data_IF_189888140543
#
_entry.id   IF_189888140543
#
_cell.length_a   1.000
_cell.length_b   1.000
_cell.length_c   1.000
_cell.angle_alpha   90.00
_cell.angle_beta   90.00
_cell.angle_gamma   90.00
#
_symmetry.space_group_name_H-M   'P 1'
#
loop_
_entity.id
_entity.type
_entity.pdbx_description
1 polymer ?
#
# COMPACT_ATOMS: atom_id res chain seq x y z
N UNK A 1 29.09 -5.68 -18.33
CA UNK A 1 28.80 -4.73 -19.96
C UNK A 1 27.73 -4.06 -19.80
N UNK A 2 27.80 -2.80 -19.87
CA UNK A 2 26.38 -1.41 -20.36
C UNK A 2 26.58 -1.68 -21.79
N UNK A 3 25.92 -2.11 -22.60
CA UNK A 3 25.70 -1.41 -24.19
C UNK A 3 25.33 0.00 -23.61
N UNK A 4 26.17 0.60 -24.55
CA UNK A 4 26.04 1.84 -24.99
C UNK A 4 24.85 1.97 -26.27
N UNK A 5 23.83 2.42 -26.55
CA UNK A 5 23.88 2.79 -27.91
C UNK A 5 23.08 1.46 -28.58
N UNK A 6 21.34 1.34 -28.17
CA UNK A 6 20.30 1.58 -28.97
C UNK A 6 18.80 2.57 -28.66
N UNK A 7 19.53 3.84 -29.32
CA UNK A 7 18.49 4.67 -29.03
C UNK A 7 17.07 4.45 -29.74
N UNK A 8 16.15 4.41 -28.90
CA UNK A 8 14.41 4.96 -29.78
C UNK A 8 15.09 6.04 -30.32
N UNK A 9 15.10 5.83 -32.02
CA UNK A 9 15.21 7.11 -32.53
C UNK A 9 13.85 7.47 -32.25
N UNK A 10 13.69 9.12 -32.31
CA UNK A 10 12.49 10.02 -32.40
C UNK A 10 11.74 9.82 -33.41
N UNK A 11 12.72 9.88 -34.63
CA UNK A 11 12.02 9.20 -35.67
C UNK A 11 11.63 8.43 -36.37
N UNK A 12 11.42 7.00 -35.11
CA UNK A 12 11.11 5.38 -35.69
C UNK A 12 10.76 4.79 -34.43
N UNK A 13 10.79 5.43 -33.61
CA UNK A 13 10.27 4.54 -31.90
C UNK A 13 9.84 3.08 -32.20
N UNK A 14 10.95 2.06 -32.87
CA UNK A 14 10.89 0.85 -33.30
C UNK A 14 12.33 0.84 -33.23
N UNK A 15 12.66 -0.34 -31.91
CA UNK A 15 13.86 -0.64 -31.87
C UNK A 15 13.57 -2.32 -32.16
N UNK A 16 14.60 -1.49 -33.34
CA UNK A 16 14.78 -3.27 -34.62
C UNK A 16 15.27 -4.25 -33.82
N UNK A 17 16.37 -4.52 -32.91
CA UNK A 17 17.26 -4.94 -32.44
C UNK A 17 15.60 -6.04 -31.10
N UNK A 18 15.73 -5.23 -31.16
CA UNK A 18 14.34 -6.22 -29.49
C UNK A 18 13.44 -6.23 -30.02
N UNK A 19 13.02 -6.30 -31.44
CA UNK A 19 11.48 -6.27 -31.90
C UNK A 19 10.25 -5.23 -31.14
N UNK A 20 10.68 -3.89 -30.74
CA UNK A 20 10.13 -3.75 -29.70
C UNK A 20 9.54 -2.09 -30.26
N UNK A 21 8.37 -1.92 -30.60
CA UNK A 21 6.83 -0.39 -30.71
C UNK A 21 7.03 -0.04 -29.58
N UNK A 22 7.04 1.36 -29.61
CA UNK A 22 6.59 2.22 -28.38
C UNK A 22 5.43 3.09 -28.75
N UNK A 23 4.51 2.73 -27.79
CA UNK A 23 2.89 3.39 -28.47
C UNK A 23 2.86 4.53 -26.83
N UNK A 24 2.15 5.65 -27.29
CA UNK A 24 2.18 6.49 -26.06
C UNK A 24 0.75 6.97 -26.23
N UNK A 25 0.04 6.52 -25.57
CA UNK A 25 -1.29 6.98 -24.58
C UNK A 25 -1.58 8.38 -23.83
N UNK A 26 -2.29 8.94 -24.86
CA UNK A 26 -2.16 10.50 -23.83
C UNK A 26 -4.19 10.53 -23.57
N UNK A 27 -3.92 10.41 -22.10
CA UNK A 27 -5.61 10.91 -21.69
C UNK A 27 -5.47 12.23 -21.49
N UNK A 28 -6.58 13.01 -22.20
CA UNK A 28 -6.65 14.66 -21.68
C UNK A 28 -7.51 14.60 -21.09
N UNK A 29 -8.39 15.77 -20.38
CA UNK A 29 -9.43 16.03 -20.16
C UNK A 29 -9.91 17.56 -20.23
N UNK A 30 -11.07 17.55 -21.23
CA UNK A 30 -11.61 18.92 -21.57
C UNK A 30 -12.53 19.39 -20.88
N UNK A 31 -13.12 20.45 -20.89
CA UNK A 31 -14.78 21.02 -20.31
C UNK A 31 -15.76 21.25 -21.51
N UNK A 32 -16.79 20.67 -21.28
CA UNK A 32 -18.02 20.47 -22.03
C UNK A 32 -19.23 20.71 -21.32
N UNK A 33 -20.18 21.32 -21.75
CA UNK A 33 -21.80 21.12 -21.71
C UNK A 33 -22.20 20.48 -22.51
N UNK A 34 -22.57 19.62 -20.91
CA UNK A 34 -23.66 18.74 -21.18
C UNK A 34 -25.34 18.88 -21.01
N UNK A 35 -25.99 18.60 -21.30
CA UNK A 35 -27.59 18.76 -20.75
C UNK A 35 -27.92 17.59 -20.43
N UNK A 36 -28.28 17.80 -19.28
CA UNK A 36 -29.31 16.59 -18.17
C UNK A 36 -30.33 16.86 -18.48
N UNK A 37 -31.05 15.55 -18.03
CA UNK A 37 -32.63 15.76 -17.65
C UNK A 37 -32.63 15.28 -16.78
N UNK A 38 -33.39 16.47 -16.17
CA UNK A 38 -33.87 16.69 -14.39
C UNK A 38 -35.12 16.52 -13.94
N UNK A 39 -36.00 15.38 -13.10
CA UNK A 39 -37.48 15.63 -13.15
C UNK A 39 -37.48 16.52 -12.30
N UNK A 40 -38.48 17.79 -12.49
CA UNK A 40 -38.96 18.73 -12.12
C UNK A 40 -39.51 18.65 -11.05
N UNK A 41 -40.39 17.75 -10.48
CA UNK A 41 -40.95 16.90 -9.26
C UNK A 41 -40.07 16.68 -8.25
N UNK A 42 -38.81 15.78 -8.69
CA UNK A 42 -38.23 15.19 -7.79
C UNK A 42 -37.04 15.80 -7.81
N UNK A 43 -36.36 16.25 -8.44
CA UNK A 43 -35.12 17.17 -8.42
C UNK A 43 -33.92 16.08 -8.76
N UNK A 44 -34.25 15.01 -8.90
CA UNK A 44 -33.14 14.34 -9.93
C UNK A 44 -33.08 14.25 -11.07
N UNK A 45 -31.34 14.36 -11.17
CA UNK A 45 -30.99 14.44 -12.45
C UNK A 45 -30.49 12.98 -13.13
N UNK A 46 -30.92 13.45 -14.39
CA UNK A 46 -29.65 11.83 -15.05
C UNK A 46 -28.29 11.98 -14.95
N UNK A 47 -27.89 10.21 -14.46
CA UNK A 47 -26.73 10.04 -14.65
C UNK A 47 -25.65 10.24 -15.73
N UNK A 48 -26.28 10.29 -17.01
CA UNK A 48 -26.08 10.53 -18.53
C UNK A 48 -26.50 11.32 -18.83
N UNK A 49 -25.75 12.80 -19.49
CA UNK A 49 -25.64 13.66 -20.12
C UNK A 49 -25.75 13.63 -21.54
N UNK A 50 -26.54 14.71 -22.43
CA UNK A 50 -26.31 14.36 -23.77
C UNK A 50 -25.37 15.55 -24.16
N UNK A 51 -24.94 15.40 -25.01
CA UNK A 51 -24.06 16.27 -25.98
C UNK A 51 -24.51 17.70 -26.60
N UNK A 52 -25.70 17.45 -27.17
CA UNK A 52 -26.56 18.27 -27.70
C UNK A 52 -28.02 18.37 -27.09
N UNK A 53 -28.05 19.44 -27.08
CA UNK A 53 -29.98 19.68 -26.39
C UNK A 53 -31.14 19.47 -27.00
N UNK A 54 -30.76 19.03 -28.19
CA UNK A 54 -31.65 18.57 -28.97
C UNK A 54 -32.01 16.97 -28.88
N UNK A 55 -31.35 16.53 -28.58
CA UNK A 55 -31.00 14.78 -28.00
C UNK A 55 -31.79 14.58 -26.85
N UNK A 56 -31.65 15.28 -26.65
CA UNK A 56 -32.28 15.50 -24.82
C UNK A 56 -33.60 15.51 -24.90
N UNK A 57 -33.93 17.04 -25.89
CA UNK A 57 -35.42 16.82 -26.28
C UNK A 57 -36.16 16.15 -26.95
N UNK A 58 -35.36 15.15 -27.51
CA UNK A 58 -36.02 13.40 -28.51
C UNK A 58 -36.40 12.57 -27.57
N UNK A 59 -34.86 12.46 -26.51
CA UNK A 59 -34.91 11.06 -24.63
C UNK A 59 -36.49 11.50 -24.39
N UNK A 60 -36.70 13.08 -23.96
CA UNK A 60 -37.89 13.11 -23.20
C UNK A 60 -38.73 12.64 -23.78
N UNK A 61 -39.31 13.09 -25.41
CA UNK A 61 -40.54 12.22 -26.30
C UNK A 61 -40.63 11.20 -26.37
N UNK A 62 -39.00 10.40 -26.36
CA UNK A 62 -38.84 9.10 -26.15
C UNK A 62 -39.62 8.04 -24.77
N UNK A 63 -39.66 8.98 -23.75
CA UNK A 63 -40.26 8.54 -22.67
C UNK A 63 -41.53 9.12 -22.02
N UNK A 64 -41.71 10.09 -22.47
CA UNK A 64 -43.54 10.45 -22.93
C UNK A 64 -44.29 9.74 -23.66
N UNK A 65 -43.55 9.37 -24.81
CA UNK A 65 -44.08 8.17 -25.81
C UNK A 65 -44.61 6.52 -25.35
N UNK A 66 -43.34 6.23 -24.13
CA UNK A 66 -42.92 5.34 -23.81
C UNK A 66 -44.36 4.88 -22.63
N UNK A 67 -44.74 6.09 -21.53
CA UNK A 67 -45.44 6.54 -20.98
C UNK A 67 -47.17 6.42 -21.07
N UNK A 68 -46.93 6.56 -22.23
CA UNK A 68 -48.58 6.35 -22.81
C UNK A 68 -48.56 5.32 -23.55
N UNK A 69 -47.60 4.74 -24.23
CA UNK A 69 -47.76 3.14 -24.31
C UNK A 69 -48.28 2.18 -22.93
N UNK A 70 -47.55 2.85 -21.66
CA UNK A 70 -47.81 1.76 -20.87
C UNK A 70 -48.93 1.91 -20.25
N UNK A 71 -49.51 3.30 -20.29
CA UNK A 71 -51.41 3.96 -19.73
C UNK A 71 -51.81 3.19 -20.48
N UNK A 72 -51.48 2.91 -21.86
CA UNK A 72 -52.68 1.84 -22.83
C UNK A 72 -52.98 0.54 -22.67
N UNK A 73 -51.47 -0.08 -21.92
CA UNK A 73 -51.85 -1.38 -21.70
C UNK A 73 -52.12 -1.68 -20.07
N UNK A 74 -52.02 -0.79 -19.24
CA UNK A 74 -52.67 -0.96 -17.82
C UNK A 74 -53.51 0.19 -17.01
N UNK A 75 -54.10 0.25 -18.09
CA UNK A 75 -55.61 0.86 -18.01
C UNK A 75 -55.54 1.57 -16.63
N UNK A 76 -54.51 2.40 -16.15
CA UNK A 76 -54.65 3.25 -14.99
C UNK A 76 -53.60 4.17 -15.36
N UNK A 77 -54.04 5.70 -14.97
CA UNK A 77 -53.38 6.92 -15.15
C UNK A 77 -51.79 6.73 -14.32
N UNK A 78 -51.46 6.40 -15.09
CA UNK A 78 -49.62 6.61 -14.71
C UNK A 78 -49.12 8.22 -14.07
N UNK A 79 -48.88 8.57 -13.11
CA UNK A 79 -48.28 9.83 -12.52
C UNK A 79 -47.28 10.52 -13.26
N UNK A 80 -47.37 11.60 -14.17
CA UNK A 80 -46.29 12.35 -15.22
C UNK A 80 -45.29 12.83 -14.77
N UNK A 81 -44.09 12.59 -15.03
CA UNK A 81 -43.17 12.83 -14.80
C UNK A 81 -42.71 13.90 -16.11
N UNK A 82 -42.52 15.07 -16.03
CA UNK A 82 -42.53 16.54 -15.99
C UNK A 82 -41.02 16.40 -16.28
N UNK A 83 -39.78 16.53 -17.26
CA UNK A 83 -38.63 16.68 -17.52
C UNK A 83 -37.91 18.15 -17.62
N UNK A 84 -36.96 18.64 -16.82
CA UNK A 84 -36.49 19.99 -17.11
C UNK A 84 -35.32 19.44 -18.02
N UNK A 85 -34.36 20.62 -18.75
CA UNK A 85 -33.10 20.39 -19.13
C UNK A 85 -32.42 21.30 -18.72
N UNK A 86 -31.37 20.52 -18.29
CA UNK A 86 -29.95 21.66 -17.29
C UNK A 86 -28.48 21.65 -18.40
N UNK A 87 -28.41 22.67 -18.77
CA UNK A 87 -26.88 22.61 -19.24
C UNK A 87 -25.99 22.61 -18.30
N UNK A 88 -24.92 21.64 -17.65
CA UNK A 88 -23.29 21.81 -16.84
C UNK A 88 -22.49 21.29 -17.67
N UNK A 89 -21.48 22.26 -17.41
CA UNK A 89 -19.86 22.46 -17.86
C UNK A 89 -19.20 21.07 -16.87
N UNK A 90 -18.87 19.95 -17.20
CA UNK A 90 -18.38 18.91 -17.03
C UNK A 90 -17.07 18.27 -17.65
N UNK A 91 -16.05 18.27 -16.99
CA UNK A 91 -14.78 17.49 -17.53
C UNK A 91 -14.53 16.19 -18.51
N UNK A 92 -14.33 16.03 -19.52
CA UNK A 92 -15.01 15.04 -20.27
C UNK A 92 -13.30 14.30 -20.59
N UNK A 93 -13.13 12.97 -20.57
CA UNK A 93 -11.92 12.35 -20.51
C UNK A 93 -11.37 11.92 -22.07
N UNK A 94 -10.72 12.31 -22.56
CA UNK A 94 -10.49 11.74 -24.15
C UNK A 94 -8.76 11.03 -24.24
N UNK A 95 -9.13 10.04 -25.07
CA UNK A 95 -8.02 8.95 -25.36
C UNK A 95 -7.12 9.11 -26.97
N UNK A 96 -6.17 9.67 -27.27
CA UNK A 96 -5.60 10.27 -27.93
C UNK A 96 -4.11 8.97 -27.71
N UNK A 97 -4.17 8.27 -28.92
CA UNK A 97 -2.50 7.20 -28.85
C UNK A 97 -2.00 7.57 -30.80
N UNK A 98 -0.30 7.30 -29.74
CA UNK A 98 0.46 7.93 -30.59
C UNK A 98 1.71 7.02 -30.77
N UNK A 99 1.79 6.57 -31.94
CA UNK A 99 3.60 6.06 -32.13
C UNK A 99 4.11 6.59 -33.72
N UNK A 100 4.86 7.31 -32.95
CA UNK A 100 5.99 7.77 -33.75
C UNK A 100 5.30 9.43 -34.04
N UNK A 101 5.77 10.04 -34.86
CA UNK A 101 4.78 11.22 -35.19
C UNK A 101 3.63 10.85 -36.04
N UNK A 102 3.09 9.47 -35.56
CA UNK A 102 1.80 9.31 -36.19
C UNK A 102 0.64 9.45 -35.18
N UNK A 103 -0.53 10.03 -35.16
CA UNK A 103 -1.76 10.04 -34.45
C UNK A 103 -2.36 8.42 -35.47
N UNK A 104 -2.80 7.75 -33.87
CA UNK A 104 -3.16 6.54 -34.66
C UNK A 104 -4.74 6.35 -34.10
N UNK A 105 -5.05 7.64 -33.40
CA UNK A 105 -6.45 7.31 -32.50
C UNK A 105 -6.48 8.55 -31.95
N UNK A 106 -7.51 9.71 -32.74
CA UNK A 106 -7.53 10.93 -32.51
C UNK A 106 -8.59 11.23 -31.68
N UNK A 107 -8.67 11.60 -30.22
CA UNK A 107 -9.51 12.05 -29.21
C UNK A 107 -10.36 11.29 -29.24
N UNK A 108 -10.71 9.86 -29.16
CA UNK A 108 -11.64 8.83 -28.73
C UNK A 108 -12.39 9.47 -27.24
N UNK A 109 -13.66 9.36 -27.16
CA UNK A 109 -14.40 9.51 -25.55
C UNK A 109 -13.34 8.63 -24.82
N UNK A 110 -13.36 8.57 -23.96
CA UNK A 110 -13.11 7.11 -22.51
C UNK A 110 -14.21 6.24 -22.94
N UNK A 111 -13.58 5.12 -23.12
CA UNK A 111 -14.75 4.28 -22.85
C UNK A 111 -15.07 3.07 -21.54
N UNK A 112 -14.86 4.38 -20.78
CA UNK A 112 -15.13 3.90 -19.31
C UNK A 112 -16.20 4.99 -18.76
N UNK A 113 -17.47 4.58 -18.58
CA UNK A 113 -18.53 4.95 -18.15
C UNK A 113 -17.99 6.01 -16.85
N UNK A 114 -16.84 5.79 -15.98
CA UNK A 114 -16.93 6.46 -15.04
C UNK A 114 -15.75 7.66 -15.27
N UNK A 115 -15.52 8.11 -16.63
CA UNK A 115 -14.75 9.34 -16.97
C UNK A 115 -13.47 9.75 -16.34
N UNK A 116 -13.14 8.86 -15.82
CA UNK A 116 -11.77 8.84 -14.72
C UNK A 116 -10.69 8.57 -15.45
N UNK A 117 -9.36 8.98 -15.69
CA UNK A 117 -8.42 8.21 -15.70
C UNK A 117 -7.98 7.06 -15.32
N UNK A 118 -7.55 5.83 -16.33
CA UNK A 118 -7.78 4.52 -16.16
C UNK A 118 -6.41 4.35 -15.21
N UNK A 119 -5.44 4.85 -15.28
CA UNK A 119 -4.65 4.89 -14.12
C UNK A 119 -4.33 5.96 -13.17
N UNK A 120 -4.74 5.10 -11.82
CA UNK A 120 -4.37 5.79 -10.31
C UNK A 120 -3.02 6.01 -10.12
N UNK A 121 -2.29 6.92 -10.21
CA UNK A 121 -0.77 6.92 -9.83
C UNK A 121 -0.61 6.62 -8.36
N UNK A 122 0.10 6.13 -7.89
CA UNK A 122 0.54 6.29 -6.20
C UNK A 122 1.87 6.64 -5.78
N UNK A 123 1.88 7.07 -5.48
CA UNK A 123 3.16 8.19 -5.10
C UNK A 123 3.32 8.01 -3.59
N UNK A 124 4.81 7.50 -2.90
CA UNK A 124 5.32 7.18 -2.13
C UNK A 124 5.44 8.59 -1.24
N UNK A 125 6.40 9.44 -1.43
CA UNK A 125 6.43 10.74 -1.19
C UNK A 125 6.01 11.93 -2.79
N UNK A 126 5.09 12.66 -2.22
CA UNK A 126 4.59 13.77 -2.94
C UNK A 126 5.03 15.33 -2.53
N UNK A 127 5.96 15.24 -3.00
CA UNK A 127 6.28 17.47 -2.58
C UNK A 127 6.18 17.84 -3.75
N UNK A 128 5.36 19.09 -3.29
CA UNK A 128 5.35 20.14 -4.20
C UNK A 128 6.12 21.61 -3.77
N UNK A 129 7.13 21.88 -4.22
CA UNK A 129 8.11 23.00 -3.81
C UNK A 129 7.56 24.10 -4.31
N UNK A 130 6.58 24.28 -5.28
CA UNK A 130 5.99 25.40 -5.97
C UNK A 130 6.43 25.37 -7.35
N UNK A 131 8.10 25.12 -7.72
CA UNK A 131 8.65 25.19 -8.80
C UNK A 131 9.00 23.58 -9.44
N UNK A 132 8.92 22.70 -9.00
CA UNK A 132 8.77 21.46 -9.53
C UNK A 132 7.83 20.36 -8.42
N UNK A 133 7.46 19.49 -8.84
CA UNK A 133 7.03 18.74 -8.22
C UNK A 133 7.85 17.04 -8.09
N UNK A 134 8.35 17.05 -6.75
CA UNK A 134 9.00 15.59 -6.53
C UNK A 134 8.85 14.72 -6.09
N UNK A 135 9.17 13.31 -6.98
CA UNK A 135 8.11 12.52 -5.99
C UNK A 135 9.56 11.41 -6.01
N UNK A 136 9.46 10.57 -5.00
CA UNK A 136 10.80 9.47 -4.47
C UNK A 136 10.06 8.44 -3.89
N UNK A 137 10.78 7.37 -3.59
CA UNK A 137 10.39 6.15 -3.22
C UNK A 137 11.23 5.96 -1.77
N UNK A 138 10.93 5.37 -0.77
CA UNK A 138 12.10 5.07 0.78
C UNK A 138 13.43 4.98 -0.12
N UNK A 139 13.71 4.36 -0.29
CA UNK A 139 15.01 4.04 -0.71
C UNK A 139 16.00 5.31 -1.48
N UNK A 140 15.74 6.09 -1.98
CA UNK A 140 16.41 7.34 -3.10
C UNK A 140 17.15 7.72 -1.45
N UNK A 141 16.66 8.17 -0.18
CA UNK A 141 17.11 8.67 1.04
C UNK A 141 18.41 7.77 1.38
N UNK A 142 18.22 6.49 1.10
CA UNK A 142 19.02 5.99 1.74
C UNK A 142 20.45 5.24 0.79
N UNK A 143 20.39 5.93 -0.26
CA UNK A 143 21.47 6.08 -1.71
C UNK A 143 22.79 6.43 -1.05
N UNK A 144 22.25 7.65 -0.80
CA UNK A 144 23.85 8.29 0.28
C UNK A 144 24.54 8.16 1.55
N UNK A 145 23.84 7.57 2.17
CA UNK A 145 24.23 6.93 3.49
C UNK A 145 24.94 5.30 3.35
N UNK A 146 24.60 4.87 1.79
CA UNK A 146 25.14 3.29 1.41
C UNK A 146 26.28 3.59 0.14
N UNK A 147 26.17 4.83 -0.37
CA UNK A 147 27.30 5.25 -0.79
C UNK A 147 28.87 5.46 -0.32
N UNK A 148 28.11 5.92 0.63
CA UNK A 148 29.39 6.60 1.63
C UNK A 148 29.93 5.81 2.73
N UNK A 149 29.44 4.45 3.56
CA UNK A 149 29.59 3.31 3.56
C UNK A 149 30.28 2.54 2.74
N UNK A 150 29.97 2.40 1.35
CA UNK A 150 30.38 1.96 0.21
C UNK A 150 31.92 2.46 0.04
N UNK A 151 32.35 3.53 -0.72
CA UNK A 151 33.44 4.24 -0.20
C UNK A 151 34.37 4.53 1.12
N UNK A 152 33.55 4.53 2.45
CA UNK A 152 34.55 4.13 3.58
C UNK A 152 35.31 2.89 3.68
N UNK A 153 34.92 1.86 3.62
CA UNK A 153 34.69 0.32 3.27
C UNK A 153 35.90 0.08 2.38
N UNK A 154 35.77 1.05 1.10
CA UNK A 154 36.88 0.82 -0.17
C UNK A 154 37.91 1.48 0.35
N UNK A 155 37.80 2.43 1.25
CA UNK A 155 39.53 3.45 1.78
C UNK A 155 39.92 2.42 2.91
N UNK A 156 39.18 1.64 3.81
CA UNK A 156 39.71 1.08 5.18
C UNK A 156 40.44 0.31 4.78
N UNK A 157 39.67 -0.44 3.35
CA UNK A 157 40.55 -2.06 3.04
C UNK A 157 41.80 -1.28 1.92
N UNK A 158 41.92 -0.26 1.26
CA UNK A 158 43.02 0.19 0.73
C UNK A 158 43.78 0.60 1.55
N UNK A 159 43.53 1.39 2.59
CA UNK A 159 44.82 1.50 3.75
C UNK A 159 45.04 0.08 4.81
N UNK A 160 44.59 -0.73 4.71
CA UNK A 160 45.18 -1.96 5.37
C UNK A 160 46.26 -2.82 4.25
N UNK A 161 45.45 -2.46 2.79
CA UNK A 161 46.19 -3.44 1.49
C UNK A 161 47.66 -2.57 1.52
N UNK A 162 47.60 -1.24 1.42
CA UNK A 162 48.89 -0.77 1.29
C UNK A 162 49.65 -0.20 2.46
N UNK A 163 48.97 -0.76 3.82
CA UNK A 163 49.96 -0.71 5.00
C UNK A 163 51.11 -1.41 5.43
N UNK A 164 52.23 -1.16 5.41
CA UNK A 164 53.49 -1.69 5.69
C UNK A 164 53.25 -2.95 6.92
N UNK A 165 53.33 -4.46 5.88
CA UNK A 165 53.19 -5.37 7.03
C UNK A 165 54.55 -5.41 7.46
N UNK A 166 54.97 -4.22 8.85
CA UNK A 166 56.06 -4.28 9.19
C UNK A 166 57.47 -3.67 8.72
N UNK A 167 58.71 -3.79 9.29
CA UNK A 167 59.78 -2.93 8.84
C UNK A 167 60.24 -1.93 9.51
N UNK A 168 61.29 -1.25 9.53
CA UNK A 168 61.72 -0.31 10.03
C UNK A 168 62.86 0.19 8.69
N UNK A 169 63.01 1.88 9.50
CA UNK A 169 64.28 2.37 8.29
C UNK A 169 65.15 2.18 8.65
N UNK A 170 66.15 0.73 7.32
CA UNK A 170 67.12 1.01 7.53
C UNK A 170 68.36 1.93 7.22
N UNK A 171 69.16 2.04 7.52
CA UNK A 171 70.78 2.35 7.22
C UNK A 171 71.59 1.98 5.84
N UNK A 172 71.46 3.08 4.72
CA UNK A 172 72.20 2.68 3.53
C UNK A 172 73.41 1.28 3.46
N UNK A 173 73.68 0.56 3.17
CA UNK A 173 74.36 -0.30 3.19
C UNK A 173 74.23 -1.63 4.24
N UNK A 174 73.10 -1.93 5.40
CA UNK A 174 73.24 -2.54 6.61
C UNK A 174 72.19 -3.89 6.31
N UNK A 175 71.56 -3.83 4.91
CA UNK A 175 70.62 -4.86 4.41
C UNK A 175 70.67 -5.28 3.40
N UNK A 176 71.11 -6.61 3.04
CA UNK A 176 71.08 -7.51 1.58
C UNK A 176 69.46 -7.19 0.91
N UNK A 177 69.73 -6.97 -0.05
CA UNK A 177 67.90 -6.86 -1.12
C UNK A 177 67.35 -8.13 -0.94
N UNK A 178 67.87 -9.06 -0.69
CA UNK A 178 67.04 -9.99 -0.20
C UNK A 178 66.26 -10.15 1.10
N UNK A 179 66.93 -9.74 2.13
CA UNK A 179 66.54 -9.20 3.57
C UNK A 179 65.12 -8.50 3.47
N UNK A 180 65.72 -7.53 2.84
CA UNK A 180 64.36 -6.34 2.17
C UNK A 180 62.99 -7.11 1.61
N UNK A 181 63.33 -7.66 0.63
CA UNK A 181 62.20 -8.40 -0.15
C UNK A 181 61.32 -9.47 1.19
N UNK A 182 62.40 -10.09 1.99
CA UNK A 182 61.91 -10.67 3.10
C UNK A 182 61.05 -10.06 4.05
N UNK A 183 61.49 -8.95 4.33
CA UNK A 183 60.75 -8.50 5.42
C UNK A 183 59.73 -7.21 4.56
N UNK A 184 59.62 -6.81 3.37
CA UNK A 184 58.17 -6.25 2.94
C UNK A 184 57.31 -7.33 2.23
N UNK A 185 57.57 -8.86 2.31
CA UNK A 185 56.73 -9.90 1.95
C UNK A 185 55.88 -10.66 2.66
N UNK A 186 56.73 -10.88 3.77
CA UNK A 186 56.77 -11.86 5.15
C UNK A 186 56.56 -11.63 6.36
N UNK A 187 56.52 -9.96 6.42
CA UNK A 187 57.19 -9.29 7.63
C UNK A 187 58.03 -9.61 8.82
N UNK A 188 58.95 -10.70 8.28
CA UNK A 188 59.38 -10.89 9.17
C UNK A 188 60.97 -9.96 9.78
N UNK A 189 61.16 -9.70 11.46
CA UNK A 189 62.10 -8.95 11.87
C UNK A 189 63.62 -9.08 10.71
N UNK A 190 64.09 -8.46 9.83
CA UNK A 190 65.29 -8.30 9.66
C UNK A 190 66.24 -8.16 10.95
N UNK A 191 67.09 -9.17 12.02
CA UNK A 191 67.70 -8.51 12.91
C UNK A 191 69.24 -8.45 11.92
N UNK A 192 70.15 -7.00 12.32
CA UNK A 192 70.98 -6.08 11.59
C UNK A 192 72.28 -7.12 11.93
N UNK A 193 72.65 -7.89 11.06
CA UNK A 193 73.79 -8.71 11.96
C UNK A 193 74.95 -8.30 12.16
N UNK A 194 75.43 -7.92 13.08
CA UNK A 194 76.85 -7.46 13.89
C UNK A 194 76.82 -6.19 13.96
N UNK A 195 76.27 -5.35 15.33
CA UNK A 195 77.40 -4.43 15.60
C UNK A 195 78.14 -4.63 16.95
N UNK A 196 79.14 -4.91 16.67
CA UNK A 196 80.64 -4.61 17.47
C UNK A 196 81.01 -3.12 17.52
N UNK A 197 80.62 -2.45 18.34
CA UNK A 197 81.35 -1.13 18.23
C UNK A 197 81.17 0.17 17.99
N UNK A 198 79.95 0.31 17.18
CA UNK A 198 79.17 1.71 16.59
C UNK A 198 78.48 1.87 17.42
N UNK A 199 78.02 3.50 18.04
CA UNK A 199 77.08 4.15 19.03
C UNK A 199 75.70 3.60 18.65
N UNK A 200 74.97 3.12 19.72
CA UNK A 200 73.44 3.54 20.04
C UNK A 200 72.96 4.53 19.31
N UNK A 201 72.89 5.35 18.49
CA UNK A 201 72.04 6.28 18.05
C UNK A 201 71.85 6.00 16.99
N UNK A 202 71.92 4.70 16.15
CA UNK A 202 71.04 4.76 15.02
C UNK A 202 70.39 3.51 15.28
N UNK A 203 69.20 3.87 16.22
CA UNK A 203 67.73 3.24 15.97
C UNK A 203 66.87 2.97 14.60
N UNK A 204 66.30 1.65 14.89
CA UNK A 204 65.65 1.42 13.91
C UNK A 204 63.77 1.96 13.95
N UNK A 205 63.68 2.95 13.30
CA UNK A 205 61.98 3.94 13.80
C UNK A 205 61.59 2.47 13.19
N UNK A 206 60.69 1.84 13.81
CA UNK A 206 59.14 1.52 13.27
C UNK A 206 58.05 2.49 12.02
N UNK A 207 57.91 1.79 11.45
CA UNK A 207 56.78 2.81 10.98
C UNK A 207 55.63 3.26 11.81
N UNK A 208 55.33 4.55 11.89
CA UNK A 208 54.08 4.66 12.79
C UNK A 208 52.69 3.79 12.30
N UNK A 209 52.46 3.26 12.81
CA UNK A 209 51.39 2.73 12.71
C UNK A 209 49.82 3.68 13.34
N UNK A 210 50.50 5.13 13.38
CA UNK A 210 48.82 5.88 13.45
C UNK A 210 48.33 5.79 12.54
N UNK A 211 48.26 5.69 11.53
CA UNK A 211 47.68 5.68 9.88
C UNK A 211 46.35 4.57 9.98
N UNK A 212 46.80 3.15 11.42
CA UNK A 212 45.55 2.19 11.51
C UNK A 212 44.75 2.29 12.07
N UNK A 213 44.80 3.70 12.88
CA UNK A 213 43.42 4.39 13.52
C UNK A 213 42.34 5.19 12.96
N UNK A 214 42.54 5.86 11.79
CA UNK A 214 41.98 6.05 10.47
C UNK A 214 41.10 4.59 10.26
N UNK A 215 41.26 3.27 10.09
CA UNK A 215 40.75 2.05 9.98
C UNK A 215 39.30 1.96 11.34
N UNK A 216 40.01 1.67 11.90
CA UNK A 216 39.21 1.96 13.27
C UNK A 216 37.99 3.09 13.52
N UNK A 217 38.73 4.20 12.65
CA UNK A 217 37.30 5.42 12.85
C UNK A 217 36.42 5.44 11.83
N UNK A 218 37.08 4.77 10.24
CA UNK A 218 36.07 4.27 9.75
C UNK A 218 35.35 3.35 9.82
N UNK A 219 35.26 2.37 10.65
CA UNK A 219 34.63 1.06 11.17
C UNK A 219 33.47 1.97 11.23
N UNK A 220 33.54 2.65 12.91
CA UNK A 220 32.81 3.73 13.62
C UNK A 220 32.17 4.28 12.74
N UNK A 221 32.82 4.85 11.68
CA UNK A 221 31.67 5.63 11.16
C UNK A 221 30.71 5.09 10.11
N UNK A 222 30.91 4.04 9.36
CA UNK A 222 30.60 2.97 9.20
C UNK A 222 29.17 2.31 9.44
N UNK A 223 29.84 1.99 10.87
CA UNK A 223 28.66 1.70 11.69
C UNK A 223 27.09 2.64 11.87
N UNK A 224 27.95 4.29 12.34
CA UNK A 224 27.11 5.44 12.01
C UNK A 224 26.19 5.63 10.73
N UNK A 225 26.38 5.12 9.58
CA UNK A 225 26.31 5.60 8.55
C UNK A 225 24.70 3.94 8.23
N UNK A 226 24.89 2.88 8.95
CA UNK A 226 24.12 2.22 9.73
C UNK A 226 22.71 2.36 9.49
N UNK A 227 22.92 3.11 11.26
CA UNK A 227 22.21 3.72 11.88
C UNK A 227 21.39 5.19 11.48
N UNK A 228 22.09 5.58 10.68
CA UNK A 228 21.43 7.18 9.81
C UNK A 228 20.39 6.61 8.57
N UNK A 229 20.84 5.45 7.67
CA UNK A 229 19.91 5.01 6.93
C UNK A 229 18.55 4.00 7.86
N UNK A 230 18.43 3.04 9.11
CA UNK A 230 17.91 2.92 9.57
C UNK A 230 16.60 4.12 9.88
N UNK A 231 17.42 5.01 10.34
CA UNK A 231 16.17 6.82 10.89
C UNK A 231 16.24 7.07 9.87
N UNK A 232 16.91 6.94 8.83
CA UNK A 232 16.39 8.13 7.11
C UNK A 232 14.50 7.17 6.45
N UNK A 233 14.96 5.61 7.47
CA UNK A 233 14.35 4.80 6.60
C UNK A 233 12.57 4.71 7.28
N UNK A 234 12.92 5.23 8.60
CA UNK A 234 11.45 5.00 9.35
C UNK A 234 11.48 3.61 10.07
N UNK A 235 12.55 2.33 9.48
CA UNK A 235 12.39 1.38 10.38
C UNK A 235 12.61 0.97 11.60
N UNK A 236 11.86 1.24 12.95
CA UNK A 236 12.25 1.07 14.08
C UNK A 236 12.39 -0.07 14.25
N UNK A 237 12.92 -0.30 15.63
CA UNK A 237 13.37 -1.76 15.72
C UNK A 237 12.22 -2.52 16.22
N UNK A 238 11.23 -1.58 16.43
CA UNK A 238 9.65 -2.50 17.35
C UNK A 238 9.26 -3.48 15.56
N UNK A 239 9.25 -2.43 14.21
CA UNK A 239 8.93 -2.65 13.06
C UNK A 239 9.65 -3.88 12.60
N UNK A 240 11.04 -3.98 12.96
CA UNK A 240 11.62 -5.21 12.89
C UNK A 240 11.86 -6.24 13.35
N UNK A 241 10.99 -6.27 13.98
CA UNK A 241 10.76 -7.41 15.58
C UNK A 241 12.00 -7.51 16.49
N UNK A 242 12.57 -6.47 16.52
CA UNK A 242 14.04 -6.67 17.24
C UNK A 242 13.38 -5.94 18.55
N UNK A 243 13.53 -6.73 19.47
CA UNK A 243 13.47 -6.71 20.94
C UNK A 243 13.82 -5.65 21.40
N UNK A 244 13.62 -4.46 21.79
CA UNK A 244 14.83 -3.62 22.62
C UNK A 244 15.58 -3.98 23.62
N UNK A 245 13.93 -4.84 24.32
CA UNK A 245 14.86 -5.48 25.81
C UNK A 245 14.19 -6.62 26.32
N UNK A 246 14.65 -7.56 27.19
CA UNK A 246 14.72 -9.12 26.70
C UNK A 246 13.47 -9.11 27.95
N UNK A 247 12.60 -8.09 28.82
CA UNK A 247 12.00 -8.12 29.45
C UNK A 247 10.66 -7.28 29.06
N UNK A 248 10.38 -7.20 27.62
CA UNK A 248 9.55 -6.68 27.05
C UNK A 248 7.72 -7.23 27.04
N UNK A 249 6.85 -6.67 28.14
CA UNK A 249 6.11 -7.40 28.03
C UNK A 249 4.92 -7.04 25.97
N UNK A 250 4.32 -7.95 26.14
CA UNK A 250 3.43 -8.05 24.47
C UNK A 250 3.29 -6.78 23.90
N UNK A 251 2.19 -6.35 25.06
CA UNK A 251 1.43 -4.76 25.13
C UNK A 251 2.58 -3.67 24.70
N UNK A 252 3.74 -4.10 25.19
CA UNK A 252 4.89 -3.00 25.13
C UNK A 252 4.93 -2.95 23.85
N UNK A 253 5.49 -3.93 22.93
CA UNK A 253 6.26 -4.51 22.00
C UNK A 253 4.54 -3.87 21.01
N UNK A 254 3.37 -4.34 21.23
CA UNK A 254 2.37 -3.52 20.44
C UNK A 254 2.39 -2.35 20.07
N UNK A 255 2.67 -1.58 21.53
CA UNK A 255 2.08 -0.32 22.10
C UNK A 255 3.32 0.83 20.69
N UNK A 256 4.66 -0.21 21.15
CA UNK A 256 5.85 0.19 19.82
C UNK A 256 5.72 0.36 18.55
N UNK A 257 4.80 -0.84 18.34
CA UNK A 257 4.55 -1.43 16.75
C UNK A 257 3.75 -0.20 16.20
N UNK A 258 3.05 -0.24 17.37
CA UNK A 258 2.31 1.45 16.79
C UNK A 258 2.53 2.42 16.34
N UNK A 259 3.49 3.11 17.43
CA UNK A 259 4.07 4.23 17.36
C UNK A 259 4.99 4.14 15.84
N UNK A 260 5.56 3.38 15.67
CA UNK A 260 6.59 3.15 13.94
C UNK A 260 5.62 3.19 13.13
N UNK A 261 4.38 2.63 13.29
CA UNK A 261 3.51 2.28 11.93
C UNK A 261 2.62 4.39 12.13
N UNK A 262 3.24 5.41 12.95
CA UNK A 262 2.74 6.51 12.80
C UNK A 262 3.70 7.18 12.00
N UNK A 263 5.20 6.60 11.74
CA UNK A 263 5.92 7.25 10.85
C UNK A 263 5.96 6.83 9.47
N UNK A 264 5.09 5.90 9.09
CA UNK A 264 4.68 5.82 7.83
C UNK A 264 3.14 6.18 7.58
N UNK A 265 2.38 6.73 8.42
CA UNK A 265 1.24 7.30 8.31
C UNK A 265 1.14 8.08 6.87
N UNK A 266 1.44 8.97 6.25
CA UNK A 266 1.35 9.53 5.15
C UNK A 266 1.44 8.85 4.18
N UNK A 267 2.54 7.67 4.57
CA UNK A 267 2.20 6.77 3.14
C UNK A 267 1.08 5.81 3.31
N UNK A 268 0.71 5.32 4.26
CA UNK A 268 -0.70 4.80 4.28
C UNK A 268 -1.82 5.34 3.88
N UNK A 269 -2.12 6.35 4.32
CA UNK A 269 -3.02 7.46 3.61
C UNK A 269 -2.87 7.59 2.02
N UNK A 270 -1.51 8.13 1.86
CA UNK A 270 -1.95 7.88 0.22
C UNK A 270 -2.04 6.64 -0.47
N UNK A 271 -1.42 5.43 0.36
CA UNK A 271 -1.95 4.10 -0.37
C UNK A 271 -3.67 3.78 -0.57
N UNK A 272 -4.05 4.40 0.58
CA UNK A 272 -5.34 4.10 0.96
C UNK A 272 -6.23 5.09 0.60
N UNK A 273 -6.17 6.40 0.08
CA UNK A 273 -6.62 7.25 -1.38
C UNK A 273 -6.63 6.74 -2.73
N UNK A 274 -5.68 6.02 -2.97
CA UNK A 274 -5.15 5.20 -4.24
C UNK A 274 -6.32 4.22 -4.44
N UNK A 275 -6.23 3.59 -3.27
CA UNK A 275 -7.01 1.90 -3.26
C UNK A 275 -8.04 2.45 -3.14
N UNK A 276 -9.03 3.31 -2.72
CA UNK A 276 -10.57 4.07 -2.89
C UNK A 276 -10.66 4.48 -4.01
N UNK A 277 -9.79 5.13 -5.09
CA UNK A 277 -10.31 5.38 -6.04
C UNK A 277 -10.43 4.09 -7.09
N UNK A 278 -9.22 3.20 -6.67
CA UNK A 278 -9.45 2.20 -7.76
C UNK A 278 -10.60 1.19 -7.69
N UNK A 279 -10.90 0.91 -6.24
CA UNK A 279 -12.17 0.34 -6.32
C UNK A 279 -13.54 0.92 -6.64
N UNK A 280 -13.34 2.36 -6.75
CA UNK A 280 -14.84 3.01 -7.15
C UNK A 280 -14.57 2.95 -9.03
N UNK A 281 -13.61 2.79 -9.12
CA UNK A 281 -13.52 2.79 -10.75
C UNK A 281 -13.64 1.40 -11.07
N UNK A 282 -13.49 0.39 -9.87
CA UNK A 282 -13.28 -0.75 -10.81
C UNK A 282 -14.56 -1.74 -10.45
N UNK A 283 -15.66 -0.98 -9.39
CA UNK A 283 -17.00 -1.42 -9.46
C UNK A 283 -17.82 -0.40 -10.47
N UNK A 284 -17.39 0.43 -10.85
CA UNK A 284 -18.06 1.34 -12.23
C UNK A 284 -17.82 0.36 -13.55
N UNK A 285 -16.96 0.18 -13.46
CA UNK A 285 -16.23 -0.77 -14.30
C UNK A 285 -17.28 -2.49 -15.02
N UNK A 286 -17.12 -2.96 -13.28
CA UNK A 286 -18.26 -4.54 -12.83
C UNK A 286 -19.45 -3.92 -13.60
N UNK A 287 -20.03 -2.51 -13.18
CA UNK A 287 -21.45 -2.29 -13.59
C UNK A 287 -21.25 -2.16 -15.41
N UNK A 288 -20.23 -1.64 -16.20
CA UNK A 288 -20.54 -1.42 -17.25
C UNK A 288 -20.03 -2.98 -17.87
N UNK A 289 -19.31 -3.93 -17.83
CA UNK A 289 -18.75 -4.87 -18.14
C UNK A 289 -19.62 -6.09 -17.82
N UNK A 290 -19.93 -6.27 -16.55
CA UNK A 290 -20.46 -7.26 -16.21
C UNK A 290 -21.92 -8.18 -16.49
N UNK A 291 -21.75 -9.22 -17.16
CA UNK A 291 -23.60 -9.62 -17.14
C UNK A 291 -24.47 -10.41 -16.41
N UNK A 292 -25.14 -9.75 -16.06
CA UNK A 292 -26.37 -10.00 -14.61
C UNK A 292 -26.19 -11.72 -14.53
N UNK A 293 -25.55 -12.50 -15.43
CA UNK A 293 -25.28 -13.40 -15.27
C UNK A 293 -24.38 -14.43 -14.50
N UNK A 294 -23.61 -13.56 -14.66
CA UNK A 294 -22.23 -13.54 -14.12
C UNK A 294 -22.25 -13.33 -13.01
N UNK A 295 -22.72 -11.98 -12.16
CA UNK A 295 -23.07 -11.64 -11.18
C UNK A 295 -23.78 -12.56 -10.05
N UNK A 296 -24.90 -13.64 -10.66
CA UNK A 296 -25.82 -14.42 -10.35
C UNK A 296 -24.65 -15.72 -9.81
N UNK A 297 -24.19 -16.22 -10.80
CA UNK A 297 -23.08 -17.04 -10.09
C UNK A 297 -22.10 -16.65 -9.05
N UNK A 298 -21.44 -15.55 -9.52
CA UNK A 298 -20.62 -15.20 -7.99
C UNK A 298 -21.60 -15.32 -6.11
N UNK A 299 -23.05 -14.97 -6.86
CA UNK A 299 -23.64 -14.74 -5.69
C UNK A 299 -23.68 -16.29 -4.81
N UNK A 300 -23.75 -17.67 -6.27
CA UNK A 300 -24.13 -18.64 -6.30
C UNK A 300 -26.05 -18.93 -5.83
N UNK A 301 -26.40 -17.64 -6.35
CA UNK A 301 -27.59 -18.48 -6.34
C UNK A 301 -28.47 -18.77 -8.10
N UNK A 302 -28.08 -20.22 -7.66
CA UNK A 302 -28.72 -20.79 -9.35
C UNK A 302 -29.95 -19.78 -9.43
N UNK A 303 -30.04 -19.77 -10.69
CA UNK A 303 -31.48 -18.85 -11.07
C UNK A 303 -32.12 -19.86 -11.62
N UNK A 304 -32.50 -20.74 -10.31
CA UNK A 304 -33.45 -21.65 -10.50
C UNK A 304 -34.65 -21.75 -9.71
N UNK A 305 -35.95 -21.18 -9.97
CA UNK A 305 -37.06 -21.38 -8.88
C UNK A 305 -37.13 -19.69 -8.43
N UNK A 306 -37.96 -18.74 -8.63
CA UNK A 306 -38.49 -18.09 -7.83
C UNK A 306 -39.75 -17.89 -6.79
N UNK A 307 -39.51 -19.26 -6.32
CA UNK A 307 -40.31 -19.69 -5.06
C UNK A 307 -39.65 -19.27 -3.70
N UNK A 308 -38.97 -18.97 -4.04
CA UNK A 308 -38.01 -18.17 -2.39
C UNK A 308 -37.89 -16.30 -2.28
N UNK A 309 -38.35 -16.22 -0.94
CA UNK A 309 -38.34 -14.39 -1.07
C UNK A 309 -37.46 -13.95 -1.11
N UNK A 310 -35.80 -14.94 -1.06
CA UNK A 310 -34.35 -14.20 -1.37
C UNK A 310 -33.82 -14.43 -2.58
N UNK A 311 -34.64 -14.62 -3.46
CA UNK A 311 -34.25 -15.14 -4.64
C UNK A 311 -34.88 -13.65 -5.81
N UNK A 312 -35.76 -13.56 -5.70
CA UNK A 312 -36.31 -12.08 -5.98
C UNK A 312 -35.51 -10.67 -5.70
N UNK A 313 -35.18 -10.95 -4.34
CA UNK A 313 -34.46 -9.75 -4.12
C UNK A 313 -33.37 -9.66 -4.77
N UNK A 314 -32.25 -10.52 -5.09
CA UNK A 314 -31.34 -11.19 -5.93
C UNK A 314 -32.19 -10.44 -7.40
N UNK A 315 -32.52 -10.76 -8.09
CA UNK A 315 -33.11 -10.71 -9.53
C UNK A 315 -33.54 -8.82 -9.36
N UNK A 316 -34.14 -8.32 -8.75
CA UNK A 316 -34.21 -6.71 -8.50
C UNK A 316 -33.21 -6.36 -8.28
N UNK A 317 -32.11 -6.65 -7.50
CA UNK A 317 -30.78 -6.28 -7.65
C UNK A 317 -29.66 -6.16 -8.86
N UNK A 318 -30.14 -7.18 -9.47
CA UNK A 318 -29.25 -7.43 -10.75
C UNK A 318 -29.80 -6.58 -11.75
N UNK A 319 -31.49 -6.73 -11.65
CA UNK A 319 -31.98 -4.93 -12.76
C UNK A 319 -31.85 -3.83 -12.01
N UNK A 320 -31.38 -3.71 -11.48
CA UNK A 320 -31.04 -2.12 -10.44
C UNK A 320 -29.28 -2.04 -10.90
N UNK A 321 -28.74 -2.92 -10.24
CA UNK A 321 -27.35 -3.07 -10.32
C UNK A 321 -26.63 -1.91 -11.18
N UNK A 322 -26.61 -1.88 -12.82
CA UNK A 322 -26.03 -1.06 -13.42
C UNK A 322 -26.55 0.40 -12.94
N UNK A 323 -27.43 0.73 -11.89
CA UNK A 323 -27.61 1.77 -11.71
C UNK A 323 -27.33 2.72 -10.46
N UNK A 324 -27.17 1.28 -9.39
CA UNK A 324 -26.56 1.48 -7.83
C UNK A 324 -25.56 2.51 -7.83
N UNK A 325 -25.94 3.52 -7.04
CA UNK A 325 -24.79 4.38 -6.74
C UNK A 325 -23.75 3.66 -5.55
N UNK A 326 -22.72 3.03 -5.60
CA UNK A 326 -22.15 2.36 -4.27
C UNK A 326 -20.69 3.47 -3.88
N UNK A 327 -21.24 3.88 -2.48
CA UNK A 327 -19.81 4.24 -1.76
C UNK A 327 -18.85 3.17 -1.01
N UNK A 328 -17.55 3.47 -1.49
CA UNK A 328 -16.40 2.69 -1.58
C UNK A 328 -15.78 3.24 0.13
N UNK A 329 -15.72 2.36 0.88
CA UNK A 329 -14.49 2.53 2.37
C UNK A 329 -14.28 1.83 2.72
N UNK A 330 -12.56 1.97 2.75
CA UNK A 330 -11.91 1.20 3.52
C UNK A 330 -11.89 0.67 4.75
N UNK A 331 -12.29 -0.39 5.18
CA UNK A 331 -12.29 -0.93 6.06
C UNK A 331 -10.63 -1.35 6.89
N UNK A 332 -9.90 -0.85 7.96
CA UNK A 332 -8.71 -1.23 8.31
C UNK A 332 -9.21 -2.86 8.99
N UNK A 333 -9.72 -4.10 7.91
CA UNK A 333 -9.94 -5.43 8.62
C UNK A 333 -10.10 -5.41 9.94
N UNK A 334 -11.09 -4.99 10.47
CA UNK A 334 -11.60 -5.31 11.60
C UNK A 334 -11.95 -6.50 11.99
N UNK A 335 -11.70 -7.61 11.55
CA UNK A 335 -11.45 -9.46 11.16
C UNK A 335 -10.36 -9.55 10.59
N UNK A 336 -8.60 -8.88 10.91
CA UNK A 336 -8.00 -9.65 10.70
C UNK A 336 -7.55 -10.59 11.98
N UNK A 337 -6.76 -11.48 11.46
CA UNK A 337 -6.53 -12.86 12.62
C UNK A 337 -5.73 -11.55 13.93
N UNK A 338 -4.56 -11.21 13.69
CA UNK A 338 -4.21 -10.30 14.63
C UNK A 338 -4.97 -9.05 14.87
N UNK A 339 -5.82 -8.52 14.63
CA UNK A 339 -6.42 -7.67 15.18
C UNK A 339 -7.70 -8.47 16.30
N UNK A 340 -8.31 -9.78 15.82
CA UNK A 340 -9.17 -10.30 16.69
C UNK A 340 -8.32 -10.88 17.88
N UNK A 341 -7.53 -11.05 17.10
CA UNK A 341 -6.37 -11.46 18.71
C UNK A 341 -5.96 -10.36 19.70
N UNK A 342 -5.69 -9.16 18.98
CA UNK A 342 -5.47 -8.12 19.93
C UNK A 342 -6.63 -7.66 20.85
N UNK A 343 -7.79 -7.66 20.46
CA UNK A 343 -9.38 -7.45 21.02
C UNK A 343 -9.57 -8.71 21.67
N UNK A 344 -9.18 -10.05 21.94
CA UNK A 344 -9.22 -11.33 22.68
C UNK A 344 -8.51 -10.72 24.00
N UNK A 345 -7.21 -10.22 23.53
CA UNK A 345 -6.06 -9.92 24.74
C UNK A 345 -6.93 -8.98 25.70
N UNK A 346 -7.78 -8.02 25.01
CA UNK A 346 -8.17 -6.36 25.71
C UNK A 346 -8.83 -6.92 26.53
N UNK A 347 -10.32 -8.12 25.93
CA UNK A 347 -11.65 -8.33 26.72
C UNK A 347 -10.24 -9.35 28.26
N UNK A 348 -9.99 -9.94 27.80
CA UNK A 348 -9.18 -11.09 28.71
C UNK A 348 -8.78 -10.11 30.05
N UNK A 349 -7.74 -9.06 29.50
CA UNK A 349 -7.73 -7.74 30.88
C UNK A 349 -8.98 -7.07 31.23
N UNK A 350 -10.03 -7.20 30.27
CA UNK A 350 -11.13 -6.97 31.20
C UNK A 350 -12.08 -7.65 32.09
N UNK A 351 -12.30 -9.22 31.88
CA UNK A 351 -11.86 -10.14 32.46
C UNK A 351 -11.45 -10.76 33.86
N UNK A 352 -9.82 -9.95 33.93
CA UNK A 352 -9.38 -10.52 34.72
C UNK A 352 -9.54 -8.77 35.87
N UNK A 353 -9.86 -8.00 35.19
CA UNK A 353 -10.05 -6.84 36.27
C UNK A 353 -11.49 -6.88 36.97
N UNK A 354 -12.38 -8.11 36.28
CA UNK A 354 -13.57 -8.13 36.91
C UNK A 354 -15.07 -8.23 36.01
N UNK A 355 -14.66 -7.76 35.27
CA UNK A 355 -15.91 -8.00 34.02
C UNK A 355 -16.00 -9.14 33.74
N UNK A 356 -16.88 -10.12 33.90
CA UNK A 356 -17.16 -11.28 33.77
C UNK A 356 -17.87 -11.69 33.26
N UNK A 357 -18.67 -10.63 32.70
CA UNK A 357 -19.80 -10.56 31.80
C UNK A 357 -19.40 -10.93 29.78
N UNK A 358 -18.46 -10.61 29.73
CA UNK A 358 -17.60 -10.19 28.51
C UNK A 358 -16.84 -11.55 28.28
N UNK A 359 -16.80 -12.38 28.64
CA UNK A 359 -16.44 -14.47 28.61
C UNK A 359 -16.83 -14.55 27.21
N UNK A 360 -18.21 -14.41 27.01
CA UNK A 360 -18.69 -14.82 25.42
C UNK A 360 -18.45 -14.35 24.55
N UNK A 361 -17.90 -12.85 24.64
CA UNK A 361 -17.30 -11.88 23.39
C UNK A 361 -15.91 -12.62 23.59
N UNK A 362 -15.00 -12.97 24.61
CA UNK A 362 -13.91 -13.39 24.17
C UNK A 362 -13.75 -14.48 23.29
N UNK A 363 -14.70 -14.76 23.63
CA UNK A 363 -14.45 -16.49 22.88
C UNK A 363 -14.76 -16.68 21.19
N UNK A 364 -15.55 -15.53 20.95
CA UNK A 364 -15.63 -15.39 19.87
C UNK A 364 -14.58 -14.61 19.34
N UNK A 365 -13.65 -14.23 19.79
CA UNK A 365 -12.98 -13.12 19.32
C UNK A 365 -11.77 -13.53 19.60
N UNK A 366 -11.64 -15.13 20.44
CA UNK A 366 -10.67 -16.13 20.10
C UNK A 366 -10.55 -17.48 19.06
N UNK A 367 -9.60 -17.16 18.80
CA UNK A 367 -9.29 -18.63 17.37
C UNK A 367 -8.81 -19.87 18.64
N UNK A 368 -9.67 -20.30 19.23
CA UNK A 368 -10.12 -21.59 19.78
C UNK A 368 -11.09 -22.54 19.15
N UNK A 369 -10.88 -23.54 19.20
CA UNK A 369 -11.64 -24.44 17.65
C UNK A 369 -12.35 -25.44 18.61
N UNK A 370 -12.67 -25.05 20.34
CA UNK A 370 -13.94 -25.39 20.94
C UNK A 370 -14.66 -24.24 21.00
N UNK A 371 -14.74 -23.09 20.78
CA UNK A 371 -15.54 -21.68 20.85
C UNK A 371 -16.98 -21.92 20.66
N UNK A 372 -17.14 -22.81 19.39
CA UNK A 372 -18.86 -22.64 19.32
C UNK A 372 -19.33 -23.74 20.39
N UNK A 373 -18.82 -24.60 20.73
CA UNK A 373 -19.35 -25.67 21.78
C UNK A 373 -19.34 -25.46 23.58
N UNK A 374 -18.95 -24.45 23.65
CA UNK A 374 -18.41 -23.40 24.68
C UNK A 374 -20.12 -22.68 24.48
N UNK A 375 -19.84 -21.74 23.89
CA UNK A 375 -20.86 -20.43 23.66
C UNK A 375 -22.41 -21.55 24.38
N UNK A 376 -22.36 -22.72 23.14
CA UNK A 376 -23.63 -23.35 23.36
C UNK A 376 -23.86 -23.97 25.15
N UNK A 377 -23.10 -24.48 25.40
CA UNK A 377 -23.20 -24.78 27.19
C UNK A 377 -23.31 -23.39 27.82
N UNK A 378 -22.70 -22.69 27.37
CA UNK A 378 -23.28 -21.30 28.56
C UNK A 378 -24.17 -20.72 28.42
N UNK A 379 -24.82 -20.97 27.11
CA UNK A 379 -26.50 -20.41 26.68
C UNK A 379 -27.32 -21.20 27.28
N UNK A 380 -26.94 -22.97 27.49
CA UNK A 380 -27.98 -23.69 28.22
C UNK A 380 -27.77 -23.84 29.53
N UNK A 381 -26.71 -23.46 30.32
CA UNK A 381 -26.80 -22.83 31.59
C UNK A 381 -27.07 -21.78 32.31
N UNK A 382 -27.31 -20.46 30.99
CA UNK A 382 -28.13 -19.29 31.59
C UNK A 382 -29.54 -19.56 31.32
N UNK A 383 -29.73 -20.47 30.44
CA UNK A 383 -31.15 -20.77 30.25
C UNK A 383 -31.89 -21.50 31.88
N UNK A 384 -31.13 -22.54 31.72
CA UNK A 384 -31.14 -23.07 33.19
C UNK A 384 -31.52 -22.00 34.66
N UNK A 385 -30.31 -21.19 34.59
CA UNK A 385 -30.21 -20.14 35.51
C UNK A 385 -31.73 -19.53 35.62
N UNK A 386 -32.21 -18.85 34.48
CA UNK A 386 -33.09 -17.87 34.24
C UNK A 386 -34.52 -18.67 34.76
N UNK A 387 -34.84 -20.17 34.22
CA UNK A 387 -35.31 -20.88 34.70
C UNK A 387 -36.09 -21.35 35.95
N UNK A 388 -34.48 -21.12 36.73
CA UNK A 388 -34.57 -21.84 38.35
C UNK A 388 -34.67 -20.00 39.01
N UNK A 389 -34.34 -19.11 38.47
CA UNK A 389 -34.81 -18.24 39.05
C UNK A 389 -36.34 -16.95 39.16
N UNK A 390 -36.62 -18.04 37.63
CA UNK A 390 -38.29 -17.40 37.73
C UNK A 390 -38.95 -18.38 38.59
N UNK A 391 -38.64 -20.10 38.34
CA UNK A 391 -39.24 -20.74 39.75
C UNK A 391 -39.03 -20.45 41.18
N UNK A 392 -37.88 -19.99 41.64
CA UNK A 392 -37.95 -18.93 42.98
C UNK A 392 -38.47 -17.87 42.88
N UNK A 393 -38.85 -16.70 41.94
CA UNK A 393 -39.61 -15.78 42.24
C UNK A 393 -41.24 -15.76 42.38
N UNK A 394 -41.74 -17.43 41.76
CA UNK A 394 -43.36 -17.79 42.00
C UNK A 394 -42.90 -18.62 43.62
N UNK A 395 -42.07 -18.91 44.33
CA UNK A 395 -42.17 -18.96 45.88
C UNK A 395 -42.34 -17.99 46.56
N UNK A 396 -41.48 -16.85 46.29
CA UNK A 396 -41.68 -15.94 46.98
C UNK A 396 -42.47 -14.71 47.30
N UNK A 397 -43.55 -14.78 46.69
CA UNK A 397 -44.91 -13.78 47.22
C UNK A 397 -45.45 -14.25 48.60
N UNK A 398 -45.23 -13.92 49.82
CA UNK A 398 -46.20 -14.26 51.31
C UNK A 398 -46.94 -13.65 51.02
N UNK A 399 -48.02 -14.89 50.96
CA UNK A 399 -49.57 -14.70 51.19
C UNK A 399 -49.85 -14.20 52.35
N UNK A 400 -50.18 -12.95 52.42
CA UNK A 400 -51.19 -12.09 53.33
C UNK A 400 -52.05 -12.49 53.40
N UNK A 401 -52.54 -12.98 54.49
CA UNK A 401 -53.40 -13.62 55.34
C UNK A 401 -53.77 -12.71 56.27
#
# INVERSE_FOLDING_TARGET
>A
RYVHGTFVNEATYIDKVRQRARVVELWEREWENEFFLVNTQSGQMSDEGFSKKKEAEEAIRRFQAAETKMEQIEREPIPRIDFGIVARSMPKTYLSVFSGGRLLVDKAPNPYRHNQFPLVPYFYYFEDTGGKVETFGLVENMKDPQREKNKRRSQALDILNRTPRGGGVFVEGMVSPEQMNKASSAGEWVGIPGMKGKRISDFMQQWSTSHLSLVSTAAAMEERAAVDAKEISGATDPLMGQATSSKESGFAAQTRIRQGMLTLEEQMDNLDKTKRQVLEMSIRNMQQFWMPEKIARIIGSEIADEEQPEQSVVTEFLANFTNTNFDVELDAGTNSPTMRAMKAEQVAQMIQMGFQNLFPLWLELSDIESADDIKEQMEEEKMAQMMMQQAQGQMSEPAKG
#
